data_IF_141452287299
#
_entry.id   IF_141452287299
#
_cell.length_a   1.000
_cell.length_b   1.000
_cell.length_c   1.000
_cell.angle_alpha   90.00
_cell.angle_beta   90.00
_cell.angle_gamma   90.00
#
_symmetry.space_group_name_H-M   'P 1'
#
loop_
_entity.id
_entity.type
_entity.pdbx_description
1 polymer ?
#
# COMPACT_ATOMS: atom_id res chain seq x y z
N UNK A 1 10.28 6.47 20.63
CA UNK A 1 10.23 5.25 20.40
C UNK A 1 8.54 5.50 19.85
N UNK A 2 8.92 5.29 18.07
CA UNK A 2 6.98 5.10 17.37
C UNK A 2 6.67 3.92 17.71
N UNK A 3 5.62 3.61 18.51
CA UNK A 3 5.24 2.40 18.61
C UNK A 3 4.77 1.50 17.58
N UNK A 4 5.05 0.14 17.15
CA UNK A 4 4.43 -0.09 16.18
C UNK A 4 3.37 -0.86 16.76
N UNK A 5 2.29 -1.30 15.31
CA UNK A 5 1.00 -1.52 15.22
C UNK A 5 1.51 -2.99 15.02
N UNK A 6 0.16 -4.08 15.22
CA UNK A 6 0.04 -5.13 14.54
C UNK A 6 -1.37 -4.58 13.45
N UNK A 7 -1.13 -5.05 12.39
CA UNK A 7 -1.64 -5.23 11.11
C UNK A 7 -1.59 -6.00 10.05
N UNK A 8 -2.66 -6.35 9.89
CA UNK A 8 -3.12 -7.61 8.71
C UNK A 8 -2.30 -6.68 7.25
N UNK A 9 -1.50 -7.11 6.79
CA UNK A 9 -0.99 -6.58 5.07
C UNK A 9 -1.56 -7.34 4.29
N UNK A 10 -2.64 -7.95 4.34
CA UNK A 10 -3.26 -8.46 2.82
C UNK A 10 -4.28 -7.65 2.93
N UNK A 11 -4.93 -7.05 3.73
CA UNK A 11 -5.92 -6.06 3.72
C UNK A 11 -5.63 -4.56 4.16
N UNK A 12 -4.65 -3.99 4.79
CA UNK A 12 -4.33 -2.53 5.02
C UNK A 12 -3.96 -1.73 4.16
N UNK A 13 -4.67 -0.67 3.83
CA UNK A 13 -4.28 0.04 3.14
C UNK A 13 -2.78 0.62 2.61
N UNK A 14 -2.28 0.89 4.27
CA UNK A 14 -1.21 1.90 4.27
C UNK A 14 -0.02 0.89 4.63
N UNK A 15 -0.29 -0.15 4.59
CA UNK A 15 0.65 -1.21 4.37
C UNK A 15 0.16 -2.95 3.83
N UNK A 16 -0.15 -2.56 2.73
CA UNK A 16 -0.26 -3.27 1.70
C UNK A 16 0.92 -4.52 1.24
N UNK A 17 0.79 -5.94 1.42
CA UNK A 17 1.73 -6.65 0.83
C UNK A 17 2.84 -6.49 1.63
N UNK A 18 3.31 -6.02 2.69
CA UNK A 18 4.27 -5.60 3.80
C UNK A 18 3.93 -4.50 4.56
N UNK A 19 5.22 -4.22 5.01
CA UNK A 19 5.54 -2.92 6.24
C UNK A 19 6.03 -2.09 5.40
N UNK A 20 5.76 -0.39 5.02
CA UNK A 20 5.85 0.00 4.44
C UNK A 20 6.95 0.49 4.88
N UNK A 21 7.49 0.58 6.23
CA UNK A 21 8.85 1.17 7.01
C UNK A 21 9.51 -0.12 7.43
N UNK A 22 10.68 -0.70 6.78
CA UNK A 22 11.27 -1.74 7.34
C UNK A 22 11.92 -1.52 8.95
N UNK A 23 11.78 -2.73 8.81
CA UNK A 23 12.66 -3.09 10.49
C UNK A 23 13.77 -2.74 10.47
N UNK A 24 14.56 -2.06 11.06
CA UNK A 24 16.59 -2.39 11.28
C UNK A 24 16.84 -2.26 10.18
N UNK A 25 18.07 -3.32 10.01
CA UNK A 25 19.39 -3.19 9.13
C UNK A 25 18.44 -4.34 7.78
N UNK A 26 17.22 -4.77 8.17
CA UNK A 26 16.43 -5.34 7.10
C UNK A 26 15.34 -4.51 5.71
N UNK A 27 16.32 -3.44 5.65
CA UNK A 27 15.90 -3.07 4.13
C UNK A 27 15.87 -3.44 3.23
N UNK A 28 16.03 -4.78 2.62
CA UNK A 28 16.20 -5.68 1.11
C UNK A 28 14.88 -6.15 1.05
N UNK A 29 14.06 -6.72 2.46
CA UNK A 29 12.51 -7.13 1.85
C UNK A 29 11.61 -6.24 1.62
N UNK A 30 11.82 -6.30 0.29
CA UNK A 30 10.58 -5.50 -0.34
C UNK A 30 9.45 -5.22 0.30
N UNK A 31 9.40 -3.86 0.83
CA UNK A 31 8.37 -3.21 1.86
C UNK A 31 7.18 -3.64 1.10
N UNK A 32 6.22 -3.62 2.20
CA UNK A 32 4.85 -3.17 1.29
C UNK A 32 3.96 -1.82 0.94
N UNK A 33 3.25 -1.64 0.56
CA UNK A 33 3.27 -0.26 -0.25
C UNK A 33 1.86 0.29 0.36
N UNK A 34 1.88 1.78 0.75
CA UNK A 34 1.03 2.79 0.94
C UNK A 34 -0.22 2.88 -0.39
N UNK A 35 -0.73 1.82 -0.70
CA UNK A 35 -2.07 2.48 -1.67
C UNK A 35 -2.67 3.45 -1.67
N UNK A 36 -2.59 3.96 -0.90
CA UNK A 36 -3.57 5.60 -0.84
C UNK A 36 -2.36 6.98 -1.14
N UNK A 37 -1.06 6.38 -1.40
CA UNK A 37 -0.13 7.30 -1.52
C UNK A 37 -0.02 7.36 -3.31
N UNK A 38 -0.43 6.17 -3.72
CA UNK A 38 -0.53 6.48 -5.37
C UNK A 38 -0.93 7.23 -6.01
N UNK A 39 -0.39 7.66 -6.98
CA UNK A 39 -0.68 8.58 -7.85
C UNK A 39 -1.58 8.81 -9.12
N UNK A 40 -2.69 9.46 -8.79
CA UNK A 40 -4.23 9.88 -9.76
C UNK A 40 -5.18 8.69 -9.43
N UNK A 41 -4.60 8.40 -8.14
CA UNK A 41 -5.75 7.30 -7.29
C UNK A 41 -7.00 8.35 -6.55
N UNK A 42 -8.49 7.34 -7.21
CA UNK A 42 -9.03 8.50 -6.21
C UNK A 42 -10.17 7.02 -5.58
N UNK A 43 -9.89 6.18 -5.73
CA UNK A 43 -10.68 4.96 -4.73
C UNK A 43 -9.74 3.55 -5.16
N UNK A 44 -9.37 3.14 -3.77
CA UNK A 44 -8.34 1.85 -4.49
C UNK A 44 -8.69 0.95 -2.80
N UNK A 45 -8.35 -0.11 -2.80
CA UNK A 45 -8.45 -1.24 -2.10
C UNK A 45 -6.86 -2.46 -1.40
N UNK A 46 -6.90 -2.68 -0.56
CA UNK A 46 -5.95 -3.74 -0.01
C UNK A 46 -6.44 -4.77 -0.47
N UNK A 47 -6.29 -5.82 -1.89
CA UNK A 47 -6.54 -6.97 -1.39
C UNK A 47 -5.99 -8.17 -1.92
N UNK A 48 -5.26 -8.89 -1.02
CA UNK A 48 -4.42 -9.88 -0.95
C UNK A 48 -3.01 -9.71 -1.51
N UNK A 49 -2.67 -8.15 -0.36
CA UNK A 49 -1.47 -7.80 -0.44
C UNK A 49 -1.24 -7.11 -1.54
N UNK A 50 -2.37 -6.96 -2.04
CA UNK A 50 -1.98 -5.94 -3.83
C UNK A 50 -2.74 -4.58 -3.62
N UNK A 51 -2.56 -3.44 -4.39
CA UNK A 51 -3.63 -2.30 -4.42
C UNK A 51 -4.13 -2.48 -5.51
N UNK A 52 -5.43 -2.28 -5.26
CA UNK A 52 -6.83 -3.06 -6.89
C UNK A 52 -7.35 -1.46 -6.54
N UNK A 53 -6.51 -0.48 -7.77
CA UNK A 53 -7.24 0.86 -7.82
C UNK A 53 -9.01 0.72 -8.88
N UNK A 54 -9.76 1.22 -8.13
CA UNK A 54 -11.11 0.93 -8.20
C UNK A 54 -11.53 2.19 -9.09
N UNK A 55 -10.78 3.36 -8.41
CA UNK A 55 -11.34 4.54 -9.79
C UNK A 55 -10.28 5.44 -9.83
N UNK A 56 -9.72 6.34 -11.28
CA UNK A 56 -8.90 7.22 -11.45
C UNK A 56 -9.40 8.60 -10.84
N UNK A 57 -8.23 9.52 -10.19
CA UNK A 57 -9.29 10.93 -10.48
C UNK A 57 -9.35 11.90 -11.87
N UNK A 58 -9.81 12.78 -11.99
CA UNK A 58 -10.00 13.00 -13.49
C UNK A 58 -8.57 13.62 -14.18
N UNK A 59 -8.80 13.11 -15.72
CA UNK A 59 -7.30 13.33 -15.93
C UNK A 59 -6.45 12.30 -15.99
N UNK A 60 -6.87 10.54 -15.34
CA UNK A 60 -6.21 9.66 -15.23
C UNK A 60 -6.86 8.78 -15.60
N UNK A 61 -6.45 7.51 -16.25
CA UNK A 61 -7.02 6.72 -16.93
C UNK A 61 -6.45 4.85 -16.12
N UNK A 62 -7.41 4.21 -16.13
CA UNK A 62 -6.99 2.73 -15.95
C UNK A 62 -6.47 2.31 -17.30
N UNK A 63 -4.81 1.89 -17.00
CA UNK A 63 -4.57 1.06 -18.96
C UNK A 63 -4.55 -0.46 -18.69
N UNK A 64 -4.92 -0.76 -19.71
CA UNK A 64 -4.84 -2.60 -19.49
C UNK A 64 -3.75 -3.55 -19.43
#
# INVERSE_FOLDING_TARGET
>A
VKPYECLDTQINLESCGGCVVPYDDFEDEAGGVDCTSLPGVADVECARGRCMVRKCQRGWLLVP
#
